data_IF_770545079152
#
_entry.id   IF_770545079152
#
_cell.length_a   1.000
_cell.length_b   1.000
_cell.length_c   1.000
_cell.angle_alpha   90.00
_cell.angle_beta   90.00
_cell.angle_gamma   90.00
#
_symmetry.space_group_name_H-M   'P 1'
#
loop_
_entity.id
_entity.type
_entity.pdbx_description
1 polymer ?
#
# COMPACT_ATOMS: atom_id res chain seq x y z
N UNK A 1 -16.03 -17.60 21.03
CA UNK A 1 -16.44 -17.58 19.46
C UNK A 1 -14.83 -17.45 19.06
N UNK A 2 -13.94 -18.49 18.30
CA UNK A 2 -13.30 -18.63 17.09
C UNK A 2 -13.51 -17.85 16.23
N UNK A 3 -13.01 -16.30 16.03
CA UNK A 3 -13.29 -15.83 15.24
C UNK A 3 -13.03 -16.66 13.96
N UNK A 4 -13.17 -16.84 12.43
CA UNK A 4 -13.00 -17.67 11.18
C UNK A 4 -12.10 -16.40 10.69
N UNK A 5 -11.02 -16.49 10.31
CA UNK A 5 -10.05 -15.68 9.67
C UNK A 5 -10.55 -15.42 8.07
N UNK A 6 -11.46 -14.99 7.58
CA UNK A 6 -11.11 -15.33 6.42
C UNK A 6 -9.80 -14.73 5.62
N UNK A 7 -9.68 -15.57 4.15
CA UNK A 7 -8.26 -15.73 3.25
C UNK A 7 -8.64 -14.00 2.83
N UNK A 8 -9.51 -13.27 2.71
CA UNK A 8 -9.65 -12.38 1.93
C UNK A 8 -8.86 -11.18 3.07
N UNK A 9 -9.92 -11.55 4.45
CA UNK A 9 -8.95 -10.44 5.09
C UNK A 9 -7.49 -11.03 5.37
N UNK A 10 -7.01 -11.95 5.51
CA UNK A 10 -5.76 -12.23 5.94
C UNK A 10 -4.93 -11.55 4.89
N UNK A 11 -5.39 -11.22 3.13
CA UNK A 11 -4.88 -10.97 2.17
C UNK A 11 -4.72 -9.33 2.24
N UNK A 12 -5.79 -9.01 2.32
CA UNK A 12 -6.34 -7.22 3.07
C UNK A 12 -4.94 -6.88 3.52
N UNK A 13 -4.68 -7.73 5.08
CA UNK A 13 -3.89 -7.60 5.86
C UNK A 13 -2.46 -7.38 5.70
N UNK A 14 -2.04 -8.05 4.43
CA UNK A 14 -0.78 -8.59 3.89
C UNK A 14 -0.26 -7.14 3.00
N UNK A 15 -1.51 -7.15 2.39
CA UNK A 15 -1.95 -5.73 1.65
C UNK A 15 -1.39 -4.55 2.24
N UNK A 16 -2.10 -4.12 2.83
CA UNK A 16 -1.89 -2.83 4.01
C UNK A 16 -0.43 -2.80 3.96
N UNK A 17 -0.03 -4.03 5.40
CA UNK A 17 1.26 -3.85 5.68
C UNK A 17 3.03 -3.51 4.48
N UNK A 18 2.22 -4.37 3.12
CA UNK A 18 3.44 -3.75 2.11
C UNK A 18 2.98 -2.43 1.52
N UNK A 19 1.95 -1.68 1.71
CA UNK A 19 1.44 -0.59 1.56
C UNK A 19 2.05 -0.09 2.65
N UNK A 20 2.13 -0.01 3.69
CA UNK A 20 2.86 0.92 4.79
C UNK A 20 4.32 1.02 4.79
N UNK A 21 4.86 -0.55 4.04
CA UNK A 21 6.80 -0.67 3.80
C UNK A 21 6.57 0.53 2.72
N UNK A 22 6.32 0.50 1.93
CA UNK A 22 6.17 1.40 0.52
C UNK A 22 6.64 2.85 1.20
N UNK A 23 5.25 3.18 1.89
CA UNK A 23 4.79 4.76 2.54
C UNK A 23 6.47 5.33 3.34
N UNK A 24 6.37 4.16 4.22
CA UNK A 24 7.94 4.21 5.21
C UNK A 24 9.01 4.68 3.87
N UNK A 25 8.81 3.77 3.31
CA UNK A 25 10.15 4.41 2.20
C UNK A 25 9.84 5.41 1.38
N UNK A 26 8.80 6.19 0.98
CA UNK A 26 8.56 7.49 0.23
C UNK A 26 8.89 8.22 1.78
N UNK A 27 8.48 8.24 2.60
CA UNK A 27 8.95 9.38 3.68
C UNK A 27 9.97 9.36 4.23
N UNK A 28 10.85 8.53 4.14
CA UNK A 28 12.52 8.71 4.22
C UNK A 28 13.20 9.09 3.37
N UNK A 29 12.91 8.97 1.45
CA UNK A 29 13.57 9.92 0.83
C UNK A 29 12.79 11.14 0.18
N UNK A 30 11.66 11.65 1.20
CA UNK A 30 11.01 13.27 0.39
C UNK A 30 10.79 13.16 1.61
N UNK A 31 11.20 14.88 2.13
CA UNK A 31 10.47 15.19 3.35
C UNK A 31 9.50 16.22 2.86
N UNK A 32 8.86 16.40 1.27
CA UNK A 32 7.88 17.00 1.37
C UNK A 32 6.45 15.80 1.83
N UNK A 33 6.99 14.65 1.79
CA UNK A 33 5.94 13.37 1.77
C UNK A 33 4.50 13.88 2.49
N UNK A 34 5.04 14.50 3.68
CA UNK A 34 4.26 14.73 4.84
C UNK A 34 2.93 15.68 4.54
N UNK A 35 3.31 16.48 3.68
CA UNK A 35 2.19 17.19 3.10
C UNK A 35 1.15 17.06 1.97
N UNK A 36 2.04 15.65 1.53
CA UNK A 36 0.66 15.33 0.55
C UNK A 36 -0.35 14.72 1.03
N UNK A 37 -1.60 14.91 -0.07
CA UNK A 37 -2.34 14.00 -0.06
C UNK A 37 -2.55 12.67 0.04
N UNK A 38 -3.87 11.98 0.06
CA UNK A 38 -3.87 10.72 0.06
C UNK A 38 -4.26 10.31 -1.10
N UNK A 39 -4.40 10.86 -1.98
CA UNK A 39 -4.16 10.59 -4.29
C UNK A 39 -3.08 10.78 -4.58
N UNK A 40 -2.00 12.06 -4.56
CA UNK A 40 -0.89 11.98 -4.55
C UNK A 40 -0.19 11.04 -3.97
N UNK A 41 -0.35 10.57 -2.75
CA UNK A 41 0.56 9.61 -2.37
C UNK A 41 -0.08 7.51 -3.02
N UNK A 42 -1.23 7.86 -3.12
CA UNK A 42 -1.50 6.83 -3.85
C UNK A 42 -0.90 6.96 -5.59
N UNK A 43 -0.58 8.18 -6.19
CA UNK A 43 0.04 7.94 -7.75
C UNK A 43 1.14 7.52 -7.48
N UNK A 44 2.20 7.85 -6.55
CA UNK A 44 3.46 7.33 -6.03
C UNK A 44 3.42 5.72 -5.51
N UNK A 45 2.62 5.45 -5.19
CA UNK A 45 2.52 3.96 -4.51
C UNK A 45 2.23 3.18 -5.54
N UNK A 46 1.17 3.44 -6.49
CA UNK A 46 0.67 2.82 -7.79
C UNK A 46 1.30 2.62 -9.07
N UNK A 47 2.48 4.44 -9.26
CA UNK A 47 3.71 4.11 -10.03
C UNK A 47 4.98 3.44 -9.65
N UNK A 48 5.07 3.39 -8.31
CA UNK A 48 5.84 2.26 -7.92
C UNK A 48 6.21 0.90 -7.98
N UNK A 49 4.52 0.09 -8.00
CA UNK A 49 4.50 -1.26 -8.24
C UNK A 49 4.47 -1.27 -9.70
N UNK A 50 4.53 -0.56 -10.59
CA UNK A 50 4.33 -0.65 -11.81
C UNK A 50 5.70 -0.39 -12.59
N UNK A 51 6.97 0.21 -11.82
CA UNK A 51 8.06 0.25 -12.82
C UNK A 51 9.07 -0.99 -12.20
N UNK A 52 9.48 -1.43 -13.12
CA UNK A 52 9.87 -2.82 -13.19
C UNK A 52 11.03 -2.70 -12.57
N UNK A 53 11.15 -3.71 -11.46
CA UNK A 53 12.37 -3.97 -10.42
C UNK A 53 12.34 -2.85 -9.03
N UNK A 54 11.31 -1.88 -9.24
CA UNK A 54 10.54 -1.27 -7.70
C UNK A 54 10.53 -1.97 -6.73
N UNK A 55 10.04 -3.03 -7.05
CA UNK A 55 9.05 -4.14 -5.85
C UNK A 55 9.62 -5.58 -6.25
N UNK A 56 9.89 -6.34 -5.15
CA UNK A 56 10.04 -7.47 -5.51
C UNK A 56 9.58 -8.13 -5.39
N UNK A 57 9.82 -9.49 -6.44
CA UNK A 57 8.28 -10.45 -7.13
C UNK A 57 7.16 -11.02 -6.23
N UNK A 58 7.72 -10.70 -4.92
CA UNK A 58 6.57 -11.46 -3.33
C UNK A 58 5.84 -10.46 -3.19
N UNK A 59 6.38 -9.40 -2.97
CA UNK A 59 5.48 -8.11 -2.65
C UNK A 59 4.41 -7.65 -4.25
N UNK A 60 4.99 -8.62 -4.91
CA UNK A 60 4.34 -7.97 -6.75
C UNK A 60 3.02 -8.88 -6.84
N UNK A 61 3.10 -10.08 -6.46
CA UNK A 61 2.16 -11.10 -6.37
C UNK A 61 1.15 -10.77 -4.79
N UNK A 62 1.06 -10.12 -4.42
CA UNK A 62 0.04 -8.91 -3.39
C UNK A 62 -0.52 -7.66 -3.75
N UNK A 63 0.40 -7.10 -4.37
CA UNK A 63 -0.03 -5.72 -4.64
C UNK A 63 -0.16 -5.70 -6.16
N UNK A 64 0.38 -6.12 -7.41
CA UNK A 64 0.14 -6.06 -8.05
C UNK A 64 -0.86 -6.12 -9.18
N UNK A 65 -2.13 -6.59 -8.48
CA UNK A 65 -3.37 -6.47 -9.23
C UNK A 65 -3.93 -5.04 -8.84
N UNK A 66 -3.76 -4.37 -7.65
CA UNK A 66 -4.31 -3.09 -6.90
C UNK A 66 -4.12 -2.27 -8.12
N UNK A 67 -5.75 -1.41 -7.91
CA UNK A 67 -5.62 -0.42 -8.99
C UNK A 67 -5.28 0.89 -7.90
N UNK A 68 -4.89 1.93 -8.62
CA UNK A 68 -4.85 3.39 -8.02
C UNK A 68 -6.25 3.74 -6.61
N UNK A 69 -6.87 3.40 -7.53
CA UNK A 69 -8.31 3.20 -6.37
C UNK A 69 -7.99 2.65 -5.09
N UNK A 70 -7.62 1.38 -5.25
CA UNK A 70 -7.59 0.27 -4.25
C UNK A 70 -6.65 0.48 -3.33
N UNK A 71 -5.07 0.97 -3.93
CA UNK A 71 -4.06 1.81 -2.70
C UNK A 71 -4.69 2.22 -2.06
N UNK A 72 -5.44 3.69 -2.92
CA UNK A 72 -6.40 5.11 -2.25
C UNK A 72 -7.09 4.58 -1.17
N UNK A 73 -8.02 3.53 -0.94
CA UNK A 73 -9.13 2.86 0.00
C UNK A 73 -7.94 2.19 1.13
N UNK A 74 -6.89 1.35 0.46
CA UNK A 74 -6.04 1.15 1.89
C UNK A 74 -5.43 2.01 2.31
N UNK A 75 -4.92 2.98 1.83
CA UNK A 75 -4.68 4.05 2.55
C UNK A 75 -5.36 4.93 3.47
N UNK A 76 -7.22 5.10 3.31
CA UNK A 76 -7.32 5.67 3.93
C UNK A 76 -8.00 5.03 5.17
N UNK A 77 -7.67 3.53 5.07
CA UNK A 77 -8.04 2.52 6.75
C UNK A 77 -6.73 3.13 7.63
N UNK A 78 -6.22 3.48 6.87
CA UNK A 78 -4.53 3.87 7.73
C UNK A 78 -4.55 4.85 8.49
N UNK A 79 -5.42 6.02 8.19
CA UNK A 79 -5.49 7.08 8.93
C UNK A 79 -6.78 7.42 9.83
N UNK A 80 -6.46 6.31 10.28
CA UNK A 80 -7.33 6.35 11.83
C UNK A 80 -5.74 5.80 12.99
N UNK A 81 -5.75 7.69 13.16
CA UNK A 81 -4.84 7.67 14.25
C UNK A 81 -4.86 9.40 14.74
#
# INVERSE_FOLDING_TARGET
>A
MEKIIDQNDLRIEEQKKIIDEMLGTINANDPTFYYMNTSDIADLIFKQINTPGSVSTKKLEAVGSLSRRDIQILLSYQKAV
#
